data_IF_539676366995
#
_entry.id   IF_539676366995
#
_cell.length_a   1.000
_cell.length_b   1.000
_cell.length_c   1.000
_cell.angle_alpha   90.00
_cell.angle_beta   90.00
_cell.angle_gamma   90.00
#
_symmetry.space_group_name_H-M   'P 1'
#
loop_
_entity.id
_entity.type
_entity.pdbx_description
1 polymer ?
#
# COMPACT_ATOMS: atom_id res chain seq x y z
N UNK A 1 -12.15 19.67 1.91
CA UNK A 1 -13.54 19.35 1.98
C UNK A 1 -14.09 18.91 0.59
N UNK A 2 -14.94 17.88 1.11
CA UNK A 2 -15.43 17.16 0.16
C UNK A 2 -17.11 18.14 -0.60
N UNK A 3 -16.93 17.55 -1.88
CA UNK A 3 -18.13 18.34 -2.26
C UNK A 3 -19.04 17.84 -2.32
N UNK A 4 -20.34 18.21 -1.41
CA UNK A 4 -21.68 17.50 -0.90
C UNK A 4 -22.52 17.65 -1.87
N UNK A 5 -22.71 19.14 -2.23
CA UNK A 5 -23.47 19.61 -3.19
C UNK A 5 -23.62 18.58 -4.98
N UNK A 6 -21.99 18.06 -5.13
CA UNK A 6 -21.73 17.43 -6.80
C UNK A 6 -22.46 15.71 -5.97
N UNK A 7 -21.93 15.72 -4.47
CA UNK A 7 -22.74 14.10 -3.87
C UNK A 7 -24.08 13.91 -4.33
N UNK A 8 -24.53 14.88 -3.94
CA UNK A 8 -26.10 15.19 -3.72
C UNK A 8 -26.66 15.02 -5.45
N UNK A 9 -25.74 16.26 -6.33
CA UNK A 9 -26.84 15.98 -7.72
C UNK A 9 -26.47 15.17 -8.47
N UNK A 10 -25.44 14.38 -8.08
CA UNK A 10 -25.13 13.11 -9.04
C UNK A 10 -25.64 11.85 -8.60
N UNK A 11 -25.82 11.66 -7.46
CA UNK A 11 -26.63 10.73 -6.43
C UNK A 11 -25.17 9.66 -5.77
N UNK A 12 -23.93 10.20 -5.81
CA UNK A 12 -23.28 9.51 -5.78
C UNK A 12 -22.44 8.83 -4.34
N UNK A 13 -21.93 7.87 -4.14
CA UNK A 13 -22.14 6.50 -2.68
C UNK A 13 -20.42 7.10 -2.11
N UNK A 14 -20.44 7.22 -0.97
CA UNK A 14 -18.84 7.32 -0.02
C UNK A 14 -18.96 6.19 0.52
N UNK A 15 -18.04 5.24 0.39
CA UNK A 15 -17.89 3.83 0.43
C UNK A 15 -16.52 4.49 1.37
N UNK A 16 -16.71 4.02 3.33
CA UNK A 16 -15.14 3.88 3.50
C UNK A 16 -14.48 2.33 2.99
N UNK A 17 -13.42 2.32 2.89
CA UNK A 17 -12.24 1.06 3.04
C UNK A 17 -11.14 1.37 4.28
N UNK A 18 -11.19 0.45 4.84
CA UNK A 18 -9.80 0.17 5.89
C UNK A 18 -9.48 -1.49 5.96
N UNK A 19 -8.33 -1.34 5.21
CA UNK A 19 -7.68 -2.69 5.49
C UNK A 19 -8.39 -3.75 4.74
N UNK A 20 -7.81 -4.94 4.63
CA UNK A 20 -8.30 -5.81 4.21
C UNK A 20 -8.67 -7.09 5.30
N UNK A 21 -9.94 -7.56 5.35
CA UNK A 21 -10.26 -8.46 6.22
C UNK A 21 -9.61 -10.05 5.94
N UNK A 22 -8.95 -10.07 7.34
CA UNK A 22 -7.98 -12.05 7.19
C UNK A 22 -8.16 -13.22 6.48
N UNK A 23 -9.33 -13.24 6.34
CA UNK A 23 -10.06 -14.43 5.60
C UNK A 23 -9.85 -14.26 4.03
N UNK A 24 -9.86 -13.01 3.55
CA UNK A 24 -9.59 -12.21 2.42
C UNK A 24 -8.09 -12.34 1.46
N UNK A 25 -6.96 -12.99 2.57
CA UNK A 25 -5.73 -12.84 2.11
C UNK A 25 -5.61 -14.26 1.16
N UNK A 26 -5.85 -15.08 1.58
CA UNK A 26 -6.17 -16.75 0.90
C UNK A 26 -6.44 -16.40 -0.71
N UNK A 27 -7.29 -15.65 -0.92
CA UNK A 27 -7.52 -15.66 -2.77
C UNK A 27 -6.69 -14.64 -3.35
N UNK A 28 -6.28 -12.97 -2.04
CA UNK A 28 -5.53 -12.80 -2.81
C UNK A 28 -3.87 -13.01 -3.38
N UNK A 29 -3.39 -14.02 -2.21
CA UNK A 29 -2.29 -14.98 -2.61
C UNK A 29 -2.38 -15.81 -3.61
N UNK A 30 -3.44 -16.16 -3.89
CA UNK A 30 -3.53 -17.36 -5.16
C UNK A 30 -3.69 -16.38 -6.23
N UNK A 31 -3.68 -15.38 -6.63
CA UNK A 31 -3.99 -14.27 -7.61
C UNK A 31 -2.54 -13.53 -7.74
N UNK A 32 -1.73 -14.10 -6.70
CA UNK A 32 -0.15 -13.53 -6.78
C UNK A 32 0.38 -14.95 -7.21
N UNK A 33 -0.53 -15.98 -6.70
CA UNK A 33 0.75 -17.17 -7.29
C UNK A 33 0.38 -17.21 -8.60
N UNK A 34 -0.60 -16.88 -9.48
CA UNK A 34 -1.43 -17.26 -10.55
C UNK A 34 -0.57 -15.73 -11.45
N UNK A 35 -0.08 -15.19 -11.22
CA UNK A 35 0.66 -13.90 -11.64
C UNK A 35 -0.68 -12.57 -12.12
N UNK A 36 -1.68 -12.93 -11.90
CA UNK A 36 -2.39 -11.84 -11.49
C UNK A 36 -2.07 -10.35 -11.32
N UNK A 37 -1.86 -10.97 -10.03
CA UNK A 37 -0.76 -9.48 -9.17
C UNK A 37 0.35 -10.14 -9.23
N UNK A 38 1.16 -9.02 -9.02
CA UNK A 38 3.19 -8.91 -9.10
C UNK A 38 3.37 -7.81 -8.11
N UNK A 39 3.01 -7.66 -7.34
CA UNK A 39 3.20 -6.89 -5.78
C UNK A 39 5.08 -6.30 -6.12
N UNK A 40 5.49 -7.63 -6.54
CA UNK A 40 7.06 -6.86 -6.48
C UNK A 40 7.29 -5.95 -7.26
N UNK A 41 6.12 -5.85 -8.60
CA UNK A 41 6.91 -4.42 -9.05
C UNK A 41 6.53 -3.21 -8.54
N UNK A 42 5.98 -2.98 -7.39
CA UNK A 42 5.87 -2.25 -6.25
C UNK A 42 6.99 -1.97 -5.71
N UNK A 43 7.63 -2.54 -5.62
CA UNK A 43 9.16 -2.55 -4.28
C UNK A 43 10.28 -1.50 -5.34
N UNK A 44 10.52 -0.35 -4.68
CA UNK A 44 11.48 0.60 -5.19
C UNK A 44 12.40 0.17 -4.97
N UNK A 45 12.85 -0.52 -3.53
CA UNK A 45 14.23 -0.19 -2.99
C UNK A 45 13.97 -1.48 -2.27
N UNK A 46 15.05 -2.62 -1.20
CA UNK A 46 15.00 -3.45 -0.15
C UNK A 46 16.24 -2.89 0.21
N UNK A 47 15.96 -2.78 1.79
CA UNK A 47 16.82 -2.06 2.70
C UNK A 47 17.38 -2.60 3.67
N UNK A 48 18.59 -3.16 4.63
CA UNK A 48 18.54 -3.77 5.39
C UNK A 48 18.43 -3.15 6.47
N UNK A 49 17.63 -4.02 7.81
CA UNK A 49 17.03 -3.49 9.12
C UNK A 49 18.02 -2.31 9.93
N UNK A 50 19.61 -1.66 9.48
CA UNK A 50 20.09 -0.81 9.70
C UNK A 50 19.75 0.35 9.38
N UNK A 51 19.35 0.69 8.02
CA UNK A 51 19.26 1.59 7.28
C UNK A 51 17.88 2.01 7.64
N UNK A 52 17.12 1.21 8.32
CA UNK A 52 15.88 1.31 8.79
C UNK A 52 15.65 2.50 9.82
N UNK A 53 16.84 2.54 10.17
CA UNK A 53 16.90 3.69 11.54
C UNK A 53 17.15 5.28 10.82
N UNK A 54 17.16 4.93 9.69
CA UNK A 54 17.67 6.15 9.14
C UNK A 54 16.15 6.68 8.07
N UNK A 55 15.79 5.46 7.09
CA UNK A 55 14.53 5.33 6.44
C UNK A 55 13.28 6.18 7.06
N UNK A 56 12.94 5.47 8.33
CA UNK A 56 11.72 5.32 8.77
C UNK A 56 11.42 7.02 9.21
N UNK A 57 12.30 7.50 10.26
CA UNK A 57 12.11 8.98 10.45
C UNK A 57 12.05 10.07 9.19
N UNK A 58 12.47 9.57 7.77
CA UNK A 58 12.50 10.42 6.77
C UNK A 58 11.40 10.47 6.72
N UNK A 59 10.61 9.31 6.52
CA UNK A 59 9.14 8.82 5.41
C UNK A 59 8.47 9.90 5.29
N UNK A 60 8.32 11.16 6.29
CA UNK A 60 7.35 11.89 6.12
C UNK A 60 7.95 12.98 4.77
N UNK A 61 8.99 13.05 3.93
CA UNK A 61 9.36 13.87 3.27
C UNK A 61 9.29 12.85 1.66
N UNK A 62 8.28 12.09 1.42
CA UNK A 62 7.38 11.54 0.90
C UNK A 62 8.33 11.24 -0.85
N UNK A 63 9.69 11.21 -0.49
CA UNK A 63 9.83 11.15 -1.85
C UNK A 63 10.66 9.97 -2.36
N UNK A 64 9.45 8.94 -1.82
CA UNK A 64 9.58 7.45 -2.52
C UNK A 64 8.74 7.32 -3.31
N UNK A 65 8.67 6.89 -4.57
CA UNK A 65 7.15 6.12 -5.68
C UNK A 65 7.10 4.93 -5.41
N UNK A 66 7.67 3.79 -4.99
CA UNK A 66 7.08 3.14 -4.20
C UNK A 66 7.43 2.05 -2.78
N UNK A 67 7.18 1.33 -2.69
CA UNK A 67 7.38 0.49 -0.93
C UNK A 67 8.74 0.12 -1.19
N UNK A 68 9.21 0.39 0.22
CA UNK A 68 10.70 0.12 0.43
C UNK A 68 10.50 -1.19 1.23
N UNK A 69 11.08 -1.96 1.30
CA UNK A 69 10.96 -3.32 1.82
C UNK A 69 12.10 -3.37 2.69
N UNK A 70 11.98 -4.12 4.54
CA UNK A 70 13.00 -4.27 5.04
C UNK A 70 13.64 -6.01 4.74
N UNK A 71 14.60 -6.36 4.21
CA UNK A 71 14.75 -7.97 4.12
C UNK A 71 15.76 -8.55 4.33
N UNK A 72 16.56 -7.59 5.23
CA UNK A 72 17.55 -7.59 5.50
C UNK A 72 18.13 -7.68 7.49
N UNK A 73 17.96 -8.61 7.92
CA UNK A 73 18.63 -8.26 9.18
C UNK A 73 19.99 -8.60 9.96
N UNK A 74 20.59 -8.73 9.48
CA UNK A 74 21.87 -9.25 9.97
C UNK A 74 23.23 -8.06 9.88
#
# INVERSE_FOLDING_TARGET
>A
KVPMDQVLANELEIIGSHGMQAFQYPPMLEMIKAGKLQPEKLIERTITLQEATVALPNMNNFENKGVVVINAFV
#
